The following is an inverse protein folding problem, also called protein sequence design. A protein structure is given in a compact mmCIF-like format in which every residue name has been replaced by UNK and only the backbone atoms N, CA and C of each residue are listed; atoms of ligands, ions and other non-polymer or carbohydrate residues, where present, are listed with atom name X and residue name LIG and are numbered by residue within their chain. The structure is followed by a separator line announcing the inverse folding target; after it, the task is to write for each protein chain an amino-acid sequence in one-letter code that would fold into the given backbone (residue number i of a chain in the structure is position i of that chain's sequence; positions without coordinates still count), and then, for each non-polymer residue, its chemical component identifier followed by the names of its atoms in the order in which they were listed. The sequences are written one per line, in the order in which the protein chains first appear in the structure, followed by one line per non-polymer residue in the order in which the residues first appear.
data_IF_516757278574
#
_entry.id   IF_516757278574
#
_cell.length_a   1.000
_cell.length_b   1.000
_cell.length_c   1.000
_cell.angle_alpha   90.00
_cell.angle_beta   90.00
_cell.angle_gamma   90.00
#
_symmetry.space_group_name_H-M   'P 1'
#
loop_
_entity.id
_entity.type
_entity.pdbx_description
1 polymer ?
#
# COMPACT_ATOMS: atom_id res chain seq x y z
N UNK A 1 -6.74 -8.04 11.96
CA UNK A 1 -5.69 -9.17 11.19
C UNK A 1 -4.55 -9.75 12.10
N UNK A 2 -4.44 -10.62 12.74
CA UNK A 2 -3.12 -10.65 13.75
C UNK A 2 -1.82 -9.81 13.01
N UNK A 3 -1.61 -9.48 13.93
CA UNK A 3 0.30 -8.76 13.60
C UNK A 3 1.20 -9.68 14.02
N UNK A 4 1.81 -10.37 12.94
CA UNK A 4 2.56 -11.56 12.73
C UNK A 4 4.28 -11.56 13.94
N UNK A 5 4.79 -9.56 13.53
CA UNK A 5 5.63 -8.71 14.10
C UNK A 5 5.32 -7.65 14.50
N UNK A 6 5.94 -7.44 15.65
CA UNK A 6 5.87 -5.94 16.32
C UNK A 6 7.16 -5.34 16.58
N UNK A 7 7.31 -4.07 16.61
CA UNK A 7 8.52 -3.16 16.72
C UNK A 7 8.30 -2.81 18.28
N UNK A 8 9.50 -2.94 19.42
CA UNK A 8 9.30 -2.29 20.98
C UNK A 8 9.83 -0.71 20.12
N UNK A 9 8.72 0.30 20.83
CA UNK A 9 9.49 1.69 21.05
C UNK A 9 9.34 1.99 22.38
N UNK A 10 10.20 2.38 22.59
CA UNK A 10 10.57 3.54 24.09
C UNK A 10 10.50 4.56 24.49
N UNK A 11 9.69 5.37 25.27
CA UNK A 11 9.29 6.02 25.69
C UNK A 11 9.86 6.68 27.07
N UNK A 12 11.24 7.05 27.16
CA UNK A 12 11.39 7.22 28.67
C UNK A 12 11.97 5.82 29.18
N UNK A 13 11.48 5.45 30.41
CA UNK A 13 11.67 4.36 31.14
C UNK A 13 10.51 3.22 30.52
N UNK A 14 9.07 3.90 29.92
CA UNK A 14 8.01 2.72 29.23
C UNK A 14 8.66 2.21 27.46
N UNK A 15 8.97 0.23 27.88
CA UNK A 15 8.83 0.29 26.76
C UNK A 15 7.24 -0.51 26.18
N UNK A 16 6.90 -0.40 25.14
CA UNK A 16 5.60 -0.65 24.61
C UNK A 16 5.56 -1.64 23.06
N UNK A 17 4.83 -2.06 22.93
CA UNK A 17 4.24 -2.70 21.39
C UNK A 17 4.15 -1.05 20.88
N UNK A 18 4.97 -0.85 19.25
CA UNK A 18 4.85 0.08 18.67
C UNK A 18 3.25 -0.51 17.40
N UNK A 19 2.64 0.63 16.87
CA UNK A 19 2.10 0.36 15.57
C UNK A 19 2.22 -0.53 14.52
N UNK A 20 3.57 -0.17 14.52
CA UNK A 20 4.48 -0.30 13.11
C UNK A 20 5.41 0.19 12.87
N UNK A 21 6.58 -0.47 12.10
CA UNK A 21 7.74 -0.06 12.20
C UNK A 21 8.07 0.97 10.84
N UNK A 22 8.85 2.25 11.59
CA UNK A 22 9.51 3.07 11.13
C UNK A 22 10.43 3.44 9.60
N UNK A 23 9.64 3.91 8.86
CA UNK A 23 10.72 3.89 7.75
C UNK A 23 12.27 4.15 7.64
N UNK A 24 12.88 4.55 8.81
CA UNK A 24 14.37 4.30 9.03
C UNK A 24 14.29 2.97 9.17
N UNK A 25 13.82 2.09 9.55
CA UNK A 25 14.38 0.36 10.26
C UNK A 25 14.00 -0.24 8.74
N UNK A 26 13.13 -0.20 7.92
CA UNK A 26 12.33 -0.73 6.75
C UNK A 26 13.79 -0.62 5.84
N UNK A 27 14.06 0.95 5.61
CA UNK A 27 15.74 1.11 4.85
C UNK A 27 16.89 0.51 5.01
N UNK A 28 17.41 0.37 6.41
CA UNK A 28 17.87 -0.31 6.54
C UNK A 28 18.09 -1.63 6.14
N UNK A 29 16.91 -2.01 5.92
CA UNK A 29 16.66 -4.03 5.18
C UNK A 29 16.37 -3.97 3.45
N UNK A 30 16.61 -2.80 3.11
CA UNK A 30 16.35 -2.35 1.84
C UNK A 30 14.74 -2.59 1.24
N UNK A 31 13.92 -2.57 2.42
CA UNK A 31 12.75 -2.88 2.12
C UNK A 31 11.75 -1.75 1.67
N UNK A 32 11.16 -1.62 0.51
CA UNK A 32 10.12 -0.68 0.47
C UNK A 32 8.62 -0.77 1.42
N UNK A 33 7.70 0.28 1.19
CA UNK A 33 6.99 0.61 2.22
C UNK A 33 5.60 -0.73 1.61
N UNK A 34 5.95 -0.63 0.31
CA UNK A 34 4.97 -1.40 -0.56
C UNK A 34 5.39 -2.81 -0.05
N UNK A 35 6.23 -2.99 -0.01
CA UNK A 35 7.00 -4.50 -0.30
C UNK A 35 6.28 -4.93 1.26
N UNK A 36 6.80 -4.20 2.55
CA UNK A 36 6.89 -4.75 3.95
C UNK A 36 4.89 -4.90 4.14
N UNK A 37 4.43 -4.00 3.44
CA UNK A 37 2.87 -4.14 3.86
C UNK A 37 2.39 -5.36 2.82
N UNK A 38 2.55 -5.93 1.30
CA UNK A 38 2.42 -6.94 1.26
C UNK A 38 3.20 -8.27 1.43
N UNK A 39 4.09 -8.61 2.67
CA UNK A 39 4.56 -9.11 3.36
C UNK A 39 3.46 -9.48 4.67
N UNK A 40 2.70 -8.36 5.05
CA UNK A 40 2.14 -8.23 6.07
C UNK A 40 3.01 -7.78 7.47
N UNK A 41 3.96 -6.96 7.23
CA UNK A 41 4.68 -6.08 8.28
C UNK A 41 3.82 -4.58 8.28
N UNK A 42 3.46 -4.46 9.69
CA UNK A 42 2.71 -3.03 9.92
C UNK A 42 4.12 -1.81 9.55
N UNK A 43 3.39 -0.77 9.12
CA UNK A 43 4.45 -0.04 8.70
C UNK A 43 3.88 1.40 9.83
N UNK A 44 4.39 2.09 9.83
CA UNK A 44 4.31 3.65 10.71
C UNK A 44 5.09 4.73 10.17
N UNK A 45 4.64 5.15 8.72
CA UNK A 45 5.05 6.11 8.20
C UNK A 45 5.49 7.72 9.15
N UNK A 46 4.77 7.77 10.34
CA UNK A 46 4.63 9.16 10.62
C UNK A 46 6.08 8.86 11.90
N UNK A 47 6.17 8.01 12.56
CA UNK A 47 7.59 7.35 13.11
C UNK A 47 8.87 7.77 12.49
N UNK A 48 10.01 8.84 12.75
CA UNK A 48 11.29 8.30 12.97
C UNK A 48 12.39 8.03 13.41
N UNK A 49 11.70 7.53 15.00
CA UNK A 49 12.76 6.67 15.34
C UNK A 49 13.25 5.57 14.94
N UNK A 50 14.65 5.37 14.48
CA UNK A 50 14.84 3.92 14.31
C UNK A 50 15.69 3.23 15.58
N UNK A 51 15.19 1.81 15.93
CA UNK A 51 16.02 1.19 16.42
C UNK A 51 16.67 -0.28 16.07
N UNK A 52 17.85 -0.33 16.47
CA UNK A 52 18.48 -1.84 15.69
C UNK A 52 17.96 -3.04 16.19
N UNK A 53 17.09 -3.03 17.40
CA UNK A 53 17.05 -4.58 18.13
C UNK A 53 15.52 -4.87 17.32
N UNK A 54 15.12 -3.16 16.56
CA UNK A 54 13.73 -3.52 15.99
C UNK A 54 14.30 -4.19 14.14
N UNK A 55 15.26 -3.74 13.63
CA UNK A 55 15.64 -4.00 12.57
C UNK A 55 16.19 -5.79 12.24
N UNK A 56 17.03 -5.69 13.77
CA UNK A 56 17.46 -7.52 13.85
C UNK A 56 16.07 -8.33 13.94
N UNK A 57 14.99 -7.55 14.79
CA UNK A 57 13.78 -9.06 14.92
C UNK A 57 12.96 -8.80 13.13
N UNK A 58 13.56 -7.98 12.58
CA UNK A 58 12.55 -7.94 10.89
C UNK A 58 13.74 -8.70 9.90
N UNK A 59 14.97 -9.08 10.67
CA UNK A 59 16.25 -9.43 9.79
C UNK A 59 15.56 -10.95 9.83
N UNK A 60 15.09 -11.67 11.18
CA UNK A 60 15.04 -12.72 12.06
C UNK A 60 13.53 -13.28 11.24
N UNK A 61 12.90 -12.40 10.94
CA UNK A 61 11.36 -12.62 10.85
C UNK A 61 11.35 -12.99 8.95
N UNK A 62 12.17 -12.24 8.12
CA UNK A 62 12.02 -12.11 7.15
C UNK A 62 12.82 -13.61 6.85
N UNK A 63 13.87 -13.93 7.07
CA UNK A 63 14.51 -15.17 7.15
C UNK A 63 13.32 -16.46 7.22
N UNK A 64 12.77 -16.13 7.76
CA UNK A 64 11.45 -17.45 8.56
C UNK A 64 9.64 -17.13 7.89
N UNK A 65 9.84 -15.47 7.19
CA UNK A 65 8.75 -15.55 6.13
C UNK A 65 9.29 -16.49 4.82
N UNK A 66 10.63 -15.99 4.15
CA UNK A 66 10.83 -16.95 3.45
C UNK A 66 10.59 -18.34 3.31
N UNK A 67 11.03 -18.98 4.30
CA UNK A 67 11.27 -20.69 4.35
C UNK A 67 9.54 -20.94 4.29
N UNK A 68 8.90 -20.24 5.15
CA UNK A 68 7.18 -20.32 4.53
C UNK A 68 6.56 -20.23 3.67
N UNK A 69 7.56 -19.60 2.51
CA UNK A 69 7.14 -19.04 1.20
C UNK A 69 5.53 -18.38 1.02
N UNK A 70 5.15 -17.42 2.24
CA UNK A 70 4.32 -16.91 2.74
C UNK A 70 3.98 -15.09 1.77
N UNK A 71 3.22 -14.86 1.30
CA UNK A 71 2.90 -14.23 0.46
C UNK A 71 1.70 -13.90 0.83
N UNK A 72 1.33 -12.16 1.38
CA UNK A 72 -0.27 -11.93 1.40
C UNK A 72 -0.77 -11.05 0.50
N UNK A 73 -1.92 -11.44 0.14
CA UNK A 73 -2.82 -11.33 -1.00
C UNK A 73 -2.56 -9.27 -0.66
N UNK A 74 -2.35 -8.78 -2.17
CA UNK A 74 -2.10 -7.70 -2.91
C UNK A 74 -3.49 -6.95 -2.63
N UNK A 75 -3.62 -5.36 -1.50
CA UNK A 75 -4.95 -5.10 -1.15
C UNK A 75 -5.25 -5.01 -2.27
N UNK A 76 -6.83 -5.19 -2.47
CA UNK A 76 -7.18 -5.04 -3.50
C UNK A 76 -7.60 -3.35 -3.93
N UNK A 77 -6.86 -2.65 -5.28
CA UNK A 77 -6.52 -0.94 -5.52
C UNK A 77 -8.22 -0.74 -5.38
N UNK A 78 -9.01 -0.45 -5.25
CA UNK A 78 -10.13 -0.09 -5.77
C UNK A 78 -10.35 1.19 -6.00
N UNK A 79 -9.96 1.26 -7.65
CA UNK A 79 -9.90 2.18 -7.95
C UNK A 79 -11.32 3.49 -7.70
N UNK A 80 -11.02 4.75 -7.23
CA UNK A 80 -11.95 5.68 -6.85
C UNK A 80 -12.68 5.25 -7.74
N UNK A 81 -14.32 5.27 -7.44
CA UNK A 81 -15.65 5.10 -8.02
C UNK A 81 -15.35 6.32 -9.00
N UNK A 82 -15.94 5.79 -10.23
CA UNK A 82 -16.62 6.75 -11.20
C UNK A 82 -17.36 7.68 -11.02
N UNK A 83 -17.19 8.75 -10.98
CA UNK A 83 -18.40 10.26 -10.95
C UNK A 83 -19.51 9.78 -11.92
N UNK A 84 -20.52 10.16 -11.61
CA UNK A 84 -21.85 9.60 -12.83
C UNK A 84 -21.45 10.44 -14.57
N UNK A 85 -22.77 9.97 -15.07
CA UNK A 85 -22.01 9.84 -16.87
C UNK A 85 -22.41 11.42 -16.98
N UNK A 86 -22.94 12.72 -16.04
CA UNK A 86 -23.05 13.98 -16.68
C UNK A 86 -22.12 14.77 -16.02
N UNK A 87 -21.58 14.28 -15.13
CA UNK A 87 -20.17 14.89 -14.64
C UNK A 87 -18.97 14.39 -15.74
N UNK A 88 -18.68 12.93 -16.27
CA UNK A 88 -18.26 12.43 -17.06
C UNK A 88 -18.17 12.75 -18.35
N UNK A 89 -19.02 14.06 -18.52
CA UNK A 89 -19.61 14.08 -19.99
C UNK A 89 -19.89 13.12 -21.05
N UNK A 90 -20.21 12.05 -20.33
CA UNK A 90 -20.83 10.95 -21.07
C UNK A 90 -22.01 10.66 -22.01
N UNK A 91 -22.90 11.76 -21.31
CA UNK A 91 -24.48 11.55 -21.74
C UNK A 91 -24.15 12.21 -23.32
N UNK A 92 -25.35 11.75 -23.89
CA UNK A 92 -25.51 12.12 -25.46
C UNK A 92 -24.92 13.45 -25.98
N UNK A 93 -25.64 14.47 -25.72
CA UNK A 93 -25.03 15.87 -25.72
C UNK A 93 -24.04 16.32 -25.11
N UNK A 94 -23.30 15.62 -24.13
CA UNK A 94 -21.56 15.95 -23.59
C UNK A 94 -20.88 14.79 -24.72
N UNK A 95 -21.02 13.64 -25.04
CA UNK A 95 -20.41 13.32 -26.21
C UNK A 95 -20.13 14.37 -27.47
N UNK A 96 -21.45 14.53 -27.78
CA UNK A 96 -21.57 15.54 -29.02
C UNK A 96 -21.15 16.85 -28.91
N UNK A 97 -20.65 17.65 -27.67
CA UNK A 97 -20.20 18.93 -27.46
C UNK A 97 -18.29 18.33 -27.40
N UNK A 98 -17.90 17.00 -27.03
CA UNK A 98 -16.63 16.61 -26.56
C UNK A 98 -16.14 16.14 -27.76
N UNK A 99 -17.29 16.05 -29.20
CA UNK A 99 -16.94 15.23 -30.41
C UNK A 99 -16.70 13.86 -30.33
N UNK A 100 -17.05 13.26 -29.24
CA UNK A 100 -16.60 11.88 -28.95
C UNK A 100 -18.54 10.76 -29.94
N UNK A 101 -19.47 12.26 -29.92
CA UNK A 101 -20.26 11.26 -30.76
C UNK A 101 -20.00 10.20 -31.61
N UNK A 102 -20.28 9.21 -31.92
CA UNK A 102 -19.52 8.42 -33.08
C UNK A 102 -20.89 8.68 -34.16
N UNK A 103 -21.07 9.17 -35.33
CA UNK A 103 -21.72 9.40 -35.78
C UNK A 103 -21.92 8.02 -36.29
N UNK A 104 -23.26 7.08 -36.41
CA UNK A 104 -23.92 6.72 -37.04
C UNK A 104 -23.89 6.67 -38.41
N UNK A 105 -22.90 6.05 -39.61
CA UNK A 105 -23.05 5.92 -40.47
C UNK A 105 -21.15 6.29 -41.10
N UNK A 106 -20.21 6.39 -40.69
CA UNK A 106 -18.51 6.44 -41.21
C UNK A 106 -18.47 5.10 -41.73
N UNK A 107 -18.92 3.92 -42.38
CA UNK A 107 -18.61 3.10 -43.05
C UNK A 107 -17.71 3.57 -44.16
N UNK A 108 -16.11 3.65 -44.15
CA UNK A 108 -15.63 3.79 -44.88
C UNK A 108 -15.63 2.85 -45.97
N UNK A 109 -16.22 2.84 -47.55
CA UNK A 109 -16.26 1.80 -48.81
C UNK A 109 -14.22 2.20 -48.74
#
# INVERSE_FOLDING_TARGET
MARMVTPIVKRGPLVKEGRGFSLGELMKLSLNVGEARRLGIPVDERRSTCYEENVERLKIWLAEAEKTGFRAPKPRQSSKMKRGRVYRGLTSSGKEMRGLRKKRGLRKQ
#
